data_IF_495615042035
#
_entry.id   IF_495615042035
#
_cell.length_a   1.000
_cell.length_b   1.000
_cell.length_c   1.000
_cell.angle_alpha   90.00
_cell.angle_beta   90.00
_cell.angle_gamma   90.00
#
_symmetry.space_group_name_H-M   'P 1'
#
loop_
_entity.id
_entity.type
_entity.pdbx_description
1 polymer ?
#
# COMPACT_ATOMS: atom_id res chain seq x y z
N UNK A 1 19.53 -19.54 -5.99
CA UNK A 1 18.34 -18.80 -5.28
C UNK A 1 18.85 -18.95 -3.72
N UNK A 2 18.93 -19.76 -2.91
CA UNK A 2 19.27 -19.84 -1.58
C UNK A 2 20.06 -18.48 -1.19
N UNK A 3 21.18 -18.83 -1.36
CA UNK A 3 22.33 -17.10 -1.34
C UNK A 3 21.03 -15.81 -1.63
N UNK A 4 20.49 -15.59 -3.04
CA UNK A 4 19.85 -14.62 -3.11
C UNK A 4 18.32 -14.36 -2.29
N UNK A 5 18.55 -15.47 -1.59
CA UNK A 5 16.66 -15.43 -0.68
C UNK A 5 17.44 -14.95 1.01
N UNK A 6 18.77 -15.40 1.26
CA UNK A 6 19.41 -15.35 2.63
C UNK A 6 19.90 -13.76 2.47
N UNK A 7 20.37 -13.27 1.26
CA UNK A 7 21.14 -12.18 1.61
C UNK A 7 19.84 -10.65 1.05
N UNK A 8 18.83 -11.18 0.69
CA UNK A 8 17.43 -10.47 0.68
C UNK A 8 17.18 -10.20 2.42
N UNK A 9 16.98 -11.26 2.74
CA UNK A 9 16.34 -11.36 4.11
C UNK A 9 17.20 -10.80 5.05
N UNK A 10 18.32 -10.87 4.77
CA UNK A 10 19.44 -9.68 5.89
C UNK A 10 19.59 -8.48 5.90
N UNK A 11 18.94 -7.86 4.44
CA UNK A 11 18.54 -6.83 4.15
C UNK A 11 17.26 -5.90 4.70
N UNK A 12 16.64 -6.67 5.29
CA UNK A 12 14.76 -6.36 5.63
C UNK A 12 15.13 -6.40 7.21
N UNK A 13 16.05 -6.97 7.93
CA UNK A 13 16.58 -6.60 9.13
C UNK A 13 17.24 -5.69 9.92
N UNK A 14 17.96 -4.69 9.13
CA UNK A 14 18.53 -3.16 9.01
C UNK A 14 17.00 -2.45 8.96
N UNK A 15 16.35 -2.54 8.24
CA UNK A 15 15.29 -1.51 7.93
C UNK A 15 13.90 -2.02 8.63
N UNK A 16 13.74 -3.22 9.43
CA UNK A 16 13.29 -3.50 10.60
C UNK A 16 13.21 -2.79 11.65
N UNK A 17 14.82 -3.11 11.87
CA UNK A 17 15.55 -2.39 13.33
C UNK A 17 15.21 -1.07 12.90
N UNK A 18 14.92 -0.76 12.01
CA UNK A 18 15.59 1.13 11.94
C UNK A 18 13.58 1.98 12.15
N UNK A 19 12.87 0.99 11.49
CA UNK A 19 11.54 1.76 11.68
C UNK A 19 10.66 0.95 13.07
N UNK A 20 11.08 0.02 13.68
CA UNK A 20 11.23 0.00 15.55
C UNK A 20 11.72 1.31 16.35
N UNK A 21 12.73 1.34 16.45
CA UNK A 21 13.33 2.30 16.56
C UNK A 21 12.83 3.86 16.35
N UNK A 22 12.21 4.08 15.26
CA UNK A 22 11.98 4.97 14.60
C UNK A 22 10.26 5.20 15.18
N UNK A 23 9.31 4.34 15.07
CA UNK A 23 8.35 4.03 15.79
C UNK A 23 8.35 4.45 17.18
N UNK A 24 9.13 3.96 17.93
CA UNK A 24 9.27 3.48 19.41
C UNK A 24 9.52 4.96 20.03
N UNK A 25 10.59 5.51 19.08
CA UNK A 25 11.15 7.10 19.76
C UNK A 25 9.76 8.34 19.25
N UNK A 26 9.13 8.05 17.98
CA UNK A 26 7.83 8.96 17.62
C UNK A 26 6.46 8.98 19.15
N UNK A 27 6.34 7.79 18.92
CA UNK A 27 5.71 7.67 19.75
C UNK A 27 6.12 7.80 21.34
N UNK A 28 7.72 7.95 21.67
CA UNK A 28 8.05 8.37 23.13
C UNK A 28 7.68 9.86 23.57
N UNK A 29 8.08 10.53 21.86
CA UNK A 29 7.78 12.13 21.67
C UNK A 29 6.80 12.51 21.91
N UNK A 30 5.67 11.96 21.00
CA UNK A 30 4.53 12.34 21.73
C UNK A 30 4.20 13.34 22.88
N UNK A 31 3.58 14.64 22.69
CA UNK A 31 3.40 15.20 24.19
C UNK A 31 1.74 14.66 24.76
N UNK A 32 2.11 14.05 26.09
CA UNK A 32 1.13 13.38 26.69
C UNK A 32 1.81 12.69 27.61
N UNK A 33 1.38 12.72 28.94
CA UNK A 33 2.03 11.23 30.09
C UNK A 33 0.60 10.39 29.49
N UNK A 34 1.23 9.26 29.59
CA UNK A 34 0.57 7.95 29.02
C UNK A 34 0.20 7.44 30.06
N UNK A 35 0.70 7.66 31.60
CA UNK A 35 -0.45 7.52 32.80
C UNK A 35 -1.51 8.13 32.99
N UNK A 36 -1.40 9.37 32.76
CA UNK A 36 -1.96 10.57 32.96
C UNK A 36 -3.48 10.21 31.67
N UNK A 37 -3.36 9.79 30.52
CA UNK A 37 -3.91 9.16 29.62
C UNK A 37 -5.11 8.14 29.65
N UNK A 38 -4.50 7.10 30.72
CA UNK A 38 -5.08 5.79 31.46
C UNK A 38 -5.77 6.23 32.61
N UNK A 39 -5.15 7.00 33.21
CA UNK A 39 -5.74 7.42 34.28
C UNK A 39 -7.29 8.03 34.41
N UNK A 40 -6.95 9.01 33.68
CA UNK A 40 -8.51 9.94 32.61
C UNK A 40 -8.78 10.66 34.50
N UNK A 41 -9.84 10.53 34.70
CA UNK A 41 -10.54 10.91 35.88
C UNK A 41 -9.86 10.55 37.60
N UNK A 42 -9.23 9.20 37.31
CA UNK A 42 -8.55 9.16 37.89
C UNK A 42 -7.04 9.30 38.50
N UNK A 43 -6.48 10.53 37.52
CA UNK A 43 -5.03 10.76 37.17
C UNK A 43 -4.88 11.64 38.79
N UNK A 44 -4.36 11.42 39.85
CA UNK A 44 -3.97 11.92 41.39
C UNK A 44 -2.34 11.87 40.65
N UNK A 45 -1.71 12.37 41.52
CA UNK A 45 0.01 12.66 41.46
C UNK A 45 0.63 11.27 41.91
N UNK A 46 -0.24 10.37 42.93
CA UNK A 46 -0.11 9.24 43.51
C UNK A 46 0.09 8.22 42.32
N UNK A 47 -1.61 8.15 41.90
CA UNK A 47 -1.73 7.21 40.93
C UNK A 47 -0.90 7.16 39.36
N UNK A 48 -0.75 8.64 39.12
CA UNK A 48 0.03 8.88 38.38
C UNK A 48 1.59 8.16 38.05
N UNK A 49 2.02 8.62 39.31
CA UNK A 49 3.59 8.44 39.80
C UNK A 49 3.69 6.66 39.73
N UNK A 50 2.68 6.04 40.82
CA UNK A 50 2.81 4.43 40.85
C UNK A 50 2.38 3.44 39.23
N UNK A 51 1.55 4.08 38.71
CA UNK A 51 1.38 3.79 36.81
C UNK A 51 2.85 3.92 36.24
N UNK A 52 3.21 4.85 36.28
CA UNK A 52 4.64 5.03 35.51
C UNK A 52 5.84 4.36 36.01
N UNK A 53 5.45 3.88 37.44
CA UNK A 53 6.48 2.94 38.23
C UNK A 53 6.04 1.31 37.59
N UNK A 54 5.17 0.93 37.74
CA UNK A 54 4.71 -0.12 37.11
C UNK A 54 4.65 -0.40 35.51
N UNK A 55 4.52 0.24 34.74
CA UNK A 55 4.89 0.32 33.10
C UNK A 55 6.29 0.64 32.97
N UNK A 56 7.09 1.05 33.74
CA UNK A 56 8.72 1.46 33.64
C UNK A 56 9.07 2.68 33.02
N UNK A 57 7.59 3.41 33.14
CA UNK A 57 8.18 4.90 32.25
C UNK A 57 9.36 5.25 32.82
N UNK A 58 9.60 5.11 33.94
CA UNK A 58 10.95 5.93 34.68
C UNK A 58 12.33 5.65 34.33
N UNK A 59 11.91 3.92 33.11
CA UNK A 59 13.47 4.11 33.10
C UNK A 59 14.04 4.70 31.76
N UNK A 60 15.26 4.32 31.87
CA UNK A 60 15.72 4.86 30.47
C UNK A 60 15.31 4.70 29.32
N UNK A 61 15.03 5.29 27.99
CA UNK A 61 14.27 5.26 26.88
C UNK A 61 14.95 4.01 26.01
N UNK A 62 16.49 3.75 26.30
CA UNK A 62 16.85 2.77 25.30
C UNK A 62 15.86 1.03 26.27
N UNK A 63 16.68 1.31 27.78
CA UNK A 63 15.98 0.06 28.57
C UNK A 63 14.28 -0.35 28.27
N UNK A 64 13.82 0.65 28.05
CA UNK A 64 12.00 0.47 27.71
C UNK A 64 12.01 0.18 26.16
N UNK A 65 13.00 0.53 25.25
CA UNK A 65 13.04 0.36 23.74
C UNK A 65 13.20 -1.48 23.44
N UNK A 66 14.14 -1.99 24.91
CA UNK A 66 14.85 -3.24 24.17
C UNK A 66 13.64 -4.20 24.81
N UNK A 67 13.30 -3.79 26.28
CA UNK A 67 11.92 -4.55 26.51
C UNK A 67 10.93 -4.40 25.29
N UNK A 68 10.47 -3.55 25.18
CA UNK A 68 9.31 -3.36 24.12
C UNK A 68 9.62 -4.70 22.98
N UNK A 69 10.93 -4.60 22.33
CA UNK A 69 11.68 -5.47 21.25
C UNK A 69 10.86 -6.74 21.22
N UNK A 70 11.52 -7.02 22.67
CA UNK A 70 11.45 -8.43 23.07
C UNK A 70 10.03 -9.12 23.49
N UNK A 71 9.07 -8.03 23.97
CA UNK A 71 7.76 -8.63 23.91
C UNK A 71 7.32 -8.89 22.76
N UNK A 72 7.78 -8.38 21.56
CA UNK A 72 7.31 -7.94 20.16
C UNK A 72 7.83 -9.57 19.32
N UNK A 73 9.62 -9.41 19.92
CA UNK A 73 9.99 -10.60 19.14
C UNK A 73 9.15 -12.05 19.95
N UNK A 74 8.55 -12.01 20.82
CA UNK A 74 7.47 -13.57 20.99
C UNK A 74 6.11 -13.20 21.12
N UNK A 75 6.00 -11.92 19.98
CA UNK A 75 4.48 -11.91 19.84
C UNK A 75 3.26 -11.10 19.99
N UNK A 76 4.22 -10.62 21.20
CA UNK A 76 3.14 -9.94 22.30
C UNK A 76 3.45 -8.24 21.64
N UNK A 77 2.37 -7.95 20.53
CA UNK A 77 2.40 -6.21 20.74
C UNK A 77 1.67 -5.34 21.48
N UNK A 78 1.38 -6.10 22.71
CA UNK A 78 0.69 -5.19 23.62
C UNK A 78 -0.86 -4.90 23.59
N UNK A 79 -1.82 -4.38 23.76
CA UNK A 79 -3.07 -4.73 24.57
C UNK A 79 -3.58 -2.94 24.68
N UNK A 80 -4.46 -2.53 23.61
CA UNK A 80 -4.83 -1.03 23.73
C UNK A 80 -5.78 -1.09 25.18
N UNK A 81 -5.45 0.16 25.92
CA UNK A 81 -6.07 0.31 27.52
C UNK A 81 -7.40 0.90 27.22
N UNK A 82 -7.34 1.41 25.84
CA UNK A 82 -9.12 2.20 25.77
C UNK A 82 -10.35 1.03 25.42
N UNK A 83 -9.52 0.20 24.27
CA UNK A 83 -10.76 -0.66 23.78
C UNK A 83 -10.45 -2.23 24.48
N UNK A 84 -9.85 -2.71 25.68
CA UNK A 84 -9.20 -3.84 25.77
C UNK A 84 -8.59 -4.88 24.51
N UNK A 85 -8.67 -4.24 23.07
CA UNK A 85 -8.11 -5.19 21.94
C UNK A 85 -6.65 -5.78 22.40
N UNK A 86 -6.32 -6.52 22.20
CA UNK A 86 -4.53 -6.55 21.61
C UNK A 86 -4.58 -6.13 19.86
N UNK A 87 -3.28 -5.58 19.95
CA UNK A 87 -2.82 -5.08 18.73
C UNK A 87 -3.03 -6.03 17.60
N UNK A 88 -2.53 -7.07 17.93
CA UNK A 88 -3.03 -8.55 16.50
C UNK A 88 -4.28 -8.48 16.33
N UNK A 89 -5.18 -8.40 16.99
CA UNK A 89 -6.46 -8.75 17.29
C UNK A 89 -7.20 -7.35 16.29
N UNK A 90 -6.96 -6.59 16.69
CA UNK A 90 -6.80 -4.85 16.06
C UNK A 90 -6.65 -5.14 14.46
N UNK A 91 -4.96 -5.54 14.19
CA UNK A 91 -4.70 -4.89 12.84
C UNK A 91 -5.80 -6.38 11.97
N UNK A 92 -5.43 -8.08 12.80
CA UNK A 92 -6.01 -8.96 12.00
C UNK A 92 -7.57 -9.15 11.16
N UNK A 93 -8.25 -8.39 12.15
CA UNK A 93 -9.79 -7.64 12.25
C UNK A 93 -9.70 -7.24 10.67
N UNK A 94 -9.01 -6.14 10.49
CA UNK A 94 -8.79 -4.94 9.70
C UNK A 94 -8.09 -5.18 8.29
N UNK A 95 -6.88 -6.12 8.51
CA UNK A 95 -6.17 -6.21 7.17
C UNK A 95 -6.67 -7.13 5.85
N UNK A 96 -7.70 -7.89 5.89
CA UNK A 96 -8.81 -8.49 4.74
C UNK A 96 -9.54 -7.31 4.24
N UNK A 97 -9.77 -6.03 4.57
CA UNK A 97 -10.35 -4.83 4.17
C UNK A 97 -9.59 -3.90 3.75
N UNK A 98 -8.15 -3.53 3.67
CA UNK A 98 -7.43 -3.16 3.39
C UNK A 98 -6.87 -3.93 2.43
N UNK A 99 -6.60 -5.02 2.30
CA UNK A 99 -6.29 -5.75 1.39
C UNK A 99 -7.10 -5.86 -0.04
N UNK A 100 -8.60 -6.01 0.01
CA UNK A 100 -9.48 -5.79 -0.82
C UNK A 100 -9.52 -4.83 -1.70
N UNK A 101 -9.52 -3.57 -0.59
CA UNK A 101 -9.51 -2.62 -1.36
C UNK A 101 -7.83 -2.37 -2.09
N UNK A 102 -6.78 -2.27 -2.14
CA UNK A 102 -5.71 -2.56 -2.92
C UNK A 102 -5.50 -3.46 -3.61
N UNK A 103 -6.31 -4.28 -3.71
CA UNK A 103 -6.53 -5.61 -5.15
C UNK A 103 -7.50 -4.88 -5.66
N UNK A 104 -8.61 -4.69 -5.41
CA UNK A 104 -9.67 -3.68 -6.26
C UNK A 104 -8.85 -2.72 -7.12
N UNK A 105 -7.83 -1.72 -6.25
CA UNK A 105 -7.80 -0.49 -6.72
C UNK A 105 -6.39 -0.75 -8.06
N UNK A 106 -5.46 -1.73 -7.97
CA UNK A 106 -4.02 -2.14 -8.59
C UNK A 106 -5.03 -2.72 -9.54
N UNK A 107 -6.52 -3.64 -9.69
CA UNK A 107 -6.49 -4.19 -10.88
C UNK A 107 -7.75 -3.26 -11.60
N UNK A 108 -8.08 -2.15 -10.85
CA UNK A 108 -8.89 -0.93 -11.42
C UNK A 108 -7.34 -0.10 -12.73
N UNK A 109 -6.09 -0.13 -12.26
CA UNK A 109 -5.26 0.91 -12.12
C UNK A 109 -4.64 0.18 -13.77
N UNK A 110 -4.19 -1.06 -13.96
CA UNK A 110 -4.39 -2.48 -14.61
C UNK A 110 -5.03 -1.97 -15.76
N UNK A 111 -7.04 -2.15 -15.71
CA UNK A 111 -7.63 -1.78 -16.16
C UNK A 111 -7.96 -0.89 -17.62
N UNK A 112 -7.50 0.23 -17.08
CA UNK A 112 -7.12 1.42 -17.44
C UNK A 112 -5.88 1.21 -17.73
N UNK A 113 -5.10 0.74 -17.21
CA UNK A 113 -3.70 1.76 -17.54
C UNK A 113 -3.06 0.73 -18.53
N UNK A 114 -3.16 -0.62 -18.67
CA UNK A 114 -2.09 -1.57 -19.70
C UNK A 114 -3.18 -1.21 -20.83
N UNK A 115 -4.57 -1.00 -21.19
CA UNK A 115 -5.29 -0.71 -22.75
C UNK A 115 -4.75 0.31 -23.62
N UNK A 116 -4.71 1.63 -22.36
CA UNK A 116 -3.96 2.88 -22.86
C UNK A 116 -2.78 2.92 -22.88
N UNK A 117 -1.77 2.32 -22.54
CA UNK A 117 -0.19 1.99 -22.35
C UNK A 117 -0.22 1.28 -23.76
N UNK A 118 -0.62 -0.10 -24.04
CA UNK A 118 -1.14 -0.38 -25.71
C UNK A 118 -1.17 0.29 -27.02
N UNK A 119 -2.51 0.97 -26.77
CA UNK A 119 -2.72 1.80 -27.87
C UNK A 119 -2.18 2.75 -28.13
N UNK A 120 -2.02 3.62 -26.81
CA UNK A 120 -0.63 4.53 -27.15
C UNK A 120 0.65 4.18 -27.29
N UNK A 121 1.09 3.01 -27.46
CA UNK A 121 2.61 2.73 -28.52
C UNK A 121 2.52 2.19 -29.28
N UNK A 122 1.29 1.51 -29.95
CA UNK A 122 0.67 1.47 -31.26
C UNK A 122 0.80 2.47 -32.04
N UNK A 123 0.26 3.99 -31.54
CA UNK A 123 0.23 5.07 -32.07
C UNK A 123 1.23 6.12 -31.38
N UNK A 124 2.26 5.73 -31.37
CA UNK A 124 3.33 6.49 -30.86
C UNK A 124 3.49 7.52 -31.52
N UNK A 125 3.63 9.33 -31.01
CA UNK A 125 4.05 10.77 -31.31
C UNK A 125 2.66 10.79 -31.97
N UNK A 126 1.16 9.65 -32.07
CA UNK A 126 -0.08 10.60 -32.45
C UNK A 126 -0.62 11.63 -31.66
N UNK A 127 -1.30 12.35 -32.07
CA UNK A 127 -2.70 13.07 -31.39
C UNK A 127 -3.34 12.67 -30.29
N UNK A 128 -3.38 11.06 -30.30
CA UNK A 128 -3.95 10.58 -29.67
C UNK A 128 -3.14 10.14 -28.15
N UNK A 129 -1.91 9.93 -28.80
CA UNK A 129 -1.06 9.10 -27.84
C UNK A 129 -0.39 10.57 -26.56
N UNK A 130 -0.17 11.96 -27.43
CA UNK A 130 0.15 12.76 -26.95
C UNK A 130 -1.28 13.40 -25.49
N UNK A 131 -2.34 13.17 -26.34
CA UNK A 131 -3.34 13.44 -25.46
C UNK A 131 -3.95 12.79 -23.74
N UNK A 132 -3.63 11.10 -24.74
CA UNK A 132 -3.39 10.29 -23.05
C UNK A 132 -2.05 10.72 -22.54
N UNK A 133 -1.45 11.16 -23.03
CA UNK A 133 -0.02 11.58 -22.32
C UNK A 133 -0.57 12.54 -21.30
N UNK A 134 -0.52 13.49 -21.76
CA UNK A 134 -0.75 14.72 -21.22
C UNK A 134 -2.10 14.50 -20.00
N UNK A 135 -3.03 14.07 -20.14
CA UNK A 135 -4.13 13.45 -19.38
C UNK A 135 -3.67 12.27 -18.37
N UNK A 136 -2.72 11.67 -18.46
CA UNK A 136 -1.92 11.16 -17.20
C UNK A 136 -1.02 11.70 -16.51
N UNK A 137 -0.24 12.97 -16.93
CA UNK A 137 0.17 13.76 -16.43
C UNK A 137 -0.73 14.64 -15.32
N UNK A 138 -1.78 14.98 -15.78
CA UNK A 138 -2.94 15.86 -15.36
C UNK A 138 -3.16 14.91 -14.41
N UNK A 139 -3.39 14.07 -14.09
CA UNK A 139 -4.06 12.86 -13.19
C UNK A 139 -3.20 12.66 -12.02
N UNK A 140 -1.73 12.47 -12.58
CA UNK A 140 -0.35 12.72 -11.25
C UNK A 140 -0.91 14.02 -10.50
N UNK A 141 -0.99 15.07 -10.67
CA UNK A 141 -1.33 16.46 -10.42
C UNK A 141 -2.45 16.64 -9.25
N UNK A 142 -3.26 15.45 -9.94
CA UNK A 142 -4.80 15.67 -8.71
C UNK A 142 -4.62 14.92 -6.98
N UNK A 143 -4.61 15.47 -6.34
CA UNK A 143 -4.52 15.17 -5.00
C UNK A 143 -5.93 13.61 -4.57
N UNK A 144 -5.16 12.69 -4.17
CA UNK A 144 -6.09 11.77 -4.08
C UNK A 144 -7.29 11.56 -3.29
N UNK A 145 -7.05 12.39 -2.26
CA UNK A 145 -8.80 13.07 -1.14
C UNK A 145 -9.44 14.00 -2.43
N UNK A 146 -9.04 15.10 -3.28
CA UNK A 146 -9.98 15.29 -4.22
C UNK A 146 -10.30 14.47 -5.06
N UNK A 147 -9.68 13.75 -5.39
CA UNK A 147 -10.75 12.83 -6.28
C UNK A 147 -11.43 12.02 -5.74
N UNK A 148 -11.50 11.45 -4.38
CA UNK A 148 -12.27 10.84 -3.36
C UNK A 148 -13.83 11.51 -3.27
N UNK A 149 -13.31 13.28 -2.74
CA UNK A 149 -14.30 14.13 -2.87
C UNK A 149 -15.41 14.38 -3.98
N UNK A 150 -14.64 14.34 -4.66
CA UNK A 150 -15.31 14.20 -6.08
C UNK A 150 -16.04 13.10 -6.67
N UNK A 151 -15.43 12.30 -6.60
CA UNK A 151 -16.27 11.08 -6.53
C UNK A 151 -17.44 10.89 -5.88
N UNK A 152 -17.37 11.14 -5.10
CA UNK A 152 -18.47 11.11 -3.81
C UNK A 152 -19.18 11.76 -4.26
N UNK A 153 -19.32 13.48 -4.61
CA UNK A 153 -19.86 14.63 -5.04
C UNK A 153 -20.80 13.58 -6.04
N UNK A 154 -20.26 13.23 -7.33
CA UNK A 154 -20.73 13.04 -8.75
C UNK A 154 -21.84 11.60 -8.30
N UNK A 155 -20.86 10.29 -7.51
CA UNK A 155 -21.96 9.65 -7.47
C UNK A 155 -22.97 9.13 -6.35
N UNK A 156 -22.39 9.92 -5.08
CA UNK A 156 -23.02 9.09 -4.48
C UNK A 156 -23.84 10.70 -3.64
N UNK A 157 -23.80 11.75 -4.13
CA UNK A 157 -24.17 12.89 -3.82
C UNK A 157 -25.69 13.13 -5.27
N UNK A 158 -25.05 13.44 -6.28
CA UNK A 158 -25.65 14.07 -7.56
C UNK A 158 -26.72 13.08 -8.22
N UNK A 159 -25.78 11.78 -8.58
CA UNK A 159 -26.33 10.43 -9.30
C UNK A 159 -26.99 9.87 -7.77
N UNK A 160 -26.67 9.36 -6.88
CA UNK A 160 -27.23 8.65 -6.18
C UNK A 160 -27.30 7.24 -6.47
N UNK A 161 -26.06 6.80 -7.29
CA UNK A 161 -26.09 5.38 -7.82
C UNK A 161 -25.30 4.75 -6.86
N UNK A 162 -24.04 5.18 -5.77
CA UNK A 162 -23.46 4.25 -4.98
C UNK A 162 -23.36 4.73 -3.56
N UNK A 163 -23.14 3.96 -2.32
CA UNK A 163 -23.44 4.85 -1.29
C UNK A 163 -21.65 5.35 -0.82
N UNK A 164 -21.60 6.34 -0.31
CA UNK A 164 -20.72 7.38 0.19
C UNK A 164 -19.65 6.74 1.23
N UNK A 165 -20.60 6.73 1.61
CA UNK A 165 -19.69 5.38 3.34
C UNK A 165 -20.20 4.31 3.68
N UNK A 166 -19.39 3.23 4.23
CA UNK A 166 -19.75 2.29 4.66
C UNK A 166 -18.61 0.85 4.36
N UNK A 167 -19.17 -0.15 4.73
CA UNK A 167 -18.83 -1.51 4.37
C UNK A 167 -19.34 -2.60 4.92
N UNK A 168 -19.68 -3.88 4.04
CA UNK A 168 -20.17 -4.68 3.99
C UNK A 168 -19.03 -5.65 4.19
N UNK A 169 -18.94 -6.83 4.68
CA UNK A 169 -18.07 -8.36 4.25
C UNK A 169 -18.52 -8.82 3.22
N UNK A 170 -16.94 -9.23 2.33
CA UNK A 170 -17.38 -10.21 0.96
C UNK A 170 -18.30 -11.23 0.98
N UNK A 171 -17.74 -12.10 2.60
CA UNK A 171 -18.19 -13.09 3.00
C UNK A 171 -19.89 -13.03 3.40
N UNK A 172 -20.25 -11.78 3.71
CA UNK A 172 -21.82 -12.04 4.01
C UNK A 172 -22.70 -11.57 2.73
N UNK A 173 -22.25 -9.96 2.18
CA UNK A 173 -22.94 -9.94 0.87
C UNK A 173 -22.15 -9.15 -0.12
N UNK A 174 -21.50 -10.07 -1.05
CA UNK A 174 -20.72 -9.77 -2.06
C UNK A 174 -20.96 -8.55 -3.14
N UNK A 175 -22.15 -8.42 -3.18
CA UNK A 175 -22.81 -7.58 -4.13
C UNK A 175 -22.80 -5.88 -3.12
N UNK A 176 -23.67 -6.22 -2.28
CA UNK A 176 -23.22 -5.15 -1.27
C UNK A 176 -21.57 -4.42 -0.60
N UNK A 177 -20.92 -5.44 -0.81
CA UNK A 177 -19.55 -5.17 -0.19
C UNK A 177 -19.00 -4.56 -1.89
N UNK A 178 -19.12 -4.69 -3.12
CA UNK A 178 -18.45 -4.31 -3.98
C UNK A 178 -19.31 -2.60 -4.28
N UNK A 179 -20.48 -2.45 -4.48
CA UNK A 179 -20.49 -1.04 -4.16
C UNK A 179 -20.44 -0.74 -2.89
N UNK A 180 -19.97 -0.70 -2.07
CA UNK A 180 -19.41 -0.02 -1.01
C UNK A 180 -17.80 0.35 -1.66
N UNK A 181 -17.11 -0.54 -1.91
CA UNK A 181 -15.77 -0.49 -2.19
C UNK A 181 -15.66 0.31 -3.99
N UNK A 182 -16.74 -0.06 -4.75
CA UNK A 182 -15.74 0.44 -6.12
C UNK A 182 -15.68 1.75 -6.41
N UNK A 183 -16.05 2.86 -4.83
CA UNK A 183 -16.30 4.43 -5.14
C UNK A 183 -13.95 4.67 -4.49
N UNK A 184 -14.07 3.68 -3.21
CA UNK A 184 -12.96 3.94 -2.53
C UNK A 184 -11.32 3.23 -4.09
N UNK A 185 -11.86 2.43 -4.39
CA UNK A 185 -10.84 1.41 -5.41
C UNK A 185 -11.18 2.14 -6.63
N UNK A 186 -11.89 2.66 -7.29
CA UNK A 186 -12.06 3.83 -8.30
C UNK A 186 -10.92 5.20 -7.92
N UNK A 187 -11.24 5.56 -6.55
CA UNK A 187 -10.34 6.72 -6.14
C UNK A 187 -8.89 6.37 -6.01
N UNK A 188 -8.87 5.09 -5.73
CA UNK A 188 -7.03 4.82 -5.70
C UNK A 188 -6.80 3.93 -6.93
N UNK A 189 -7.81 3.75 -7.44
CA UNK A 189 -6.83 2.95 -9.22
C UNK A 189 -6.39 4.15 -9.87
N UNK A 190 -7.67 5.36 -9.98
CA UNK A 190 -7.37 6.28 -10.42
C UNK A 190 -6.22 6.88 -10.54
N UNK A 191 -5.35 7.11 -9.08
CA UNK A 191 -4.14 7.57 -9.07
C UNK A 191 -2.64 6.80 -9.26
N UNK A 192 -3.21 5.51 -9.72
CA UNK A 192 -2.24 4.29 -10.30
C UNK A 192 -2.23 4.19 -11.65
N UNK A 193 -3.54 4.33 -12.07
CA UNK A 193 -2.84 4.29 -13.93
C UNK A 193 -2.07 4.79 -14.78
N UNK A 194 -2.13 6.28 -14.36
CA UNK A 194 -0.85 6.76 -15.02
C UNK A 194 0.73 6.28 -15.27
N UNK A 195 0.97 6.32 -14.11
CA UNK A 195 2.40 5.72 -13.62
C UNK A 195 2.51 4.22 -14.49
N UNK A 196 1.53 3.03 -14.40
CA UNK A 196 1.43 1.85 -15.09
C UNK A 196 1.58 2.32 -16.33
N UNK A 197 0.49 2.67 -17.28
CA UNK A 197 0.15 3.73 -18.25
C UNK A 197 1.87 3.68 -19.38
N UNK A 198 2.45 4.97 -18.32
CA UNK A 198 3.43 5.81 -18.93
C UNK A 198 4.79 4.28 -18.79
N UNK A 199 4.92 3.83 -18.16
CA UNK A 199 5.77 2.87 -18.09
C UNK A 199 5.94 1.74 -18.67
N UNK A 200 4.87 1.08 -19.05
CA UNK A 200 4.34 0.20 -19.94
C UNK A 200 4.39 0.92 -21.50
N UNK A 201 3.78 1.69 -21.53
CA UNK A 201 4.12 2.42 -23.15
C UNK A 201 5.73 2.79 -23.35
N UNK A 202 6.45 2.87 -22.64
CA UNK A 202 7.82 3.44 -22.92
C UNK A 202 8.81 2.48 -23.42
N UNK A 203 8.23 0.79 -22.49
CA UNK A 203 8.95 0.05 -22.80
C UNK A 203 7.81 -0.53 -23.92
N UNK A 204 7.45 -0.80 -24.21
CA UNK A 204 6.36 -1.31 -25.67
C UNK A 204 7.06 -0.24 -26.79
N UNK A 205 7.18 0.96 -26.51
CA UNK A 205 7.70 1.65 -27.90
C UNK A 205 9.47 1.27 -27.87
N UNK A 206 10.23 1.34 -27.07
CA UNK A 206 11.22 0.13 -27.10
C UNK A 206 11.78 -0.95 -27.63
N UNK A 207 10.35 -1.74 -27.27
CA UNK A 207 10.62 -3.27 -28.06
C UNK A 207 9.97 -2.72 -29.50
N UNK A 208 8.91 -2.23 -29.87
CA UNK A 208 8.93 -1.81 -31.12
C UNK A 208 9.63 -1.40 -31.81
N UNK A 209 10.89 -1.14 -31.56
CA UNK A 209 12.04 -0.45 -32.19
C UNK A 209 13.27 -1.29 -32.90
N UNK A 210 12.89 -2.96 -31.87
CA UNK A 210 14.15 -3.33 -32.05
C UNK A 210 14.14 -4.46 -33.33
N UNK A 211 14.78 -5.29 -33.74
CA UNK A 211 15.55 -5.72 -35.17
C UNK A 211 14.96 -6.68 -34.86
N UNK A 212 14.20 -7.53 -34.04
CA UNK A 212 13.33 -8.73 -33.78
C UNK A 212 12.07 -8.47 -34.90
N UNK A 213 11.36 -7.26 -34.55
CA UNK A 213 10.30 -6.73 -34.59
C UNK A 213 10.59 -6.72 -36.02
N UNK A 214 11.67 -5.95 -36.75
CA UNK A 214 11.55 -5.55 -38.28
C UNK A 214 12.02 -7.63 -38.57
N UNK A 215 12.26 -7.74 -38.45
CA UNK A 215 11.93 -9.33 -38.97
C UNK A 215 11.17 -9.86 -38.67
N UNK A 216 9.73 -10.01 -37.64
CA UNK A 216 9.17 -9.79 -37.84
C UNK A 216 7.70 -9.63 -38.84
N UNK A 217 7.84 -7.74 -38.93
CA UNK A 217 7.17 -7.38 -40.30
C UNK A 217 7.71 -7.58 -41.48
N UNK A 218 8.98 -8.28 -41.67
CA UNK A 218 9.46 -8.87 -42.93
C UNK A 218 8.65 -10.58 -43.01
N UNK A 219 8.74 -10.96 -42.07
CA UNK A 219 7.68 -12.09 -42.41
C UNK A 219 6.55 -12.13 -42.38
N UNK A 220 5.77 -10.79 -42.61
CA UNK A 220 4.63 -10.45 -42.61
C UNK A 220 3.03 -11.39 -41.30
N UNK A 221 3.71 -10.88 -40.70
CA UNK A 221 3.30 -11.18 -39.38
C UNK A 221 2.26 -9.81 -38.86
N UNK A 222 0.95 -10.36 -38.32
CA UNK A 222 -0.06 -9.46 -38.22
C UNK A 222 0.49 -8.37 -37.58
N UNK A 223 0.10 -7.05 -37.12
CA UNK A 223 0.27 -5.79 -36.27
C UNK A 223 -0.28 -6.13 -35.04
N UNK A 224 -1.42 -7.06 -34.64
CA UNK A 224 -1.81 -7.64 -33.70
C UNK A 224 -1.25 -8.48 -33.09
N UNK A 225 -0.44 -9.31 -33.63
CA UNK A 225 0.27 -10.95 -33.17
C UNK A 225 1.72 -9.88 -32.34
N UNK A 226 2.47 -8.54 -33.40
CA UNK A 226 3.99 -8.18 -33.24
C UNK A 226 3.34 -7.29 -31.85
N UNK A 227 2.39 -6.51 -31.40
CA UNK A 227 1.69 -5.86 -30.37
C UNK A 227 1.77 -6.23 -29.34
N UNK A 228 0.93 -7.45 -28.80
CA UNK A 228 0.77 -8.32 -28.63
C UNK A 228 1.68 -9.66 -27.66
N UNK A 229 2.17 -10.16 -28.89
CA UNK A 229 3.13 -11.25 -28.26
C UNK A 229 4.82 -10.16 -28.40
N UNK A 230 5.06 -9.67 -29.06
CA UNK A 230 6.16 -9.45 -29.76
C UNK A 230 6.65 -8.03 -28.70
N UNK A 231 5.86 -7.22 -28.48
CA UNK A 231 6.11 -6.12 -27.94
C UNK A 231 5.71 -6.26 -26.42
N UNK A 232 4.16 -6.37 -26.00
CA UNK A 232 3.92 -6.66 -25.34
C UNK A 232 4.05 -8.00 -23.82
N UNK A 233 4.51 -8.53 -24.36
CA UNK A 233 5.21 -10.05 -23.62
C UNK A 233 6.66 -9.49 -22.87
N UNK A 234 7.38 -8.81 -23.64
CA UNK A 234 9.05 -8.60 -23.48
C UNK A 234 8.79 -7.78 -22.02
N UNK A 235 7.64 -6.69 -22.65
CA UNK A 235 7.28 -5.33 -21.38
C UNK A 235 6.70 -5.46 -20.42
N UNK A 236 5.93 -6.86 -20.08
CA UNK A 236 5.39 -7.76 -19.13
C UNK A 236 6.07 -7.55 -17.58
N UNK A 237 7.35 -7.72 -17.70
CA UNK A 237 8.01 -7.74 -16.64
C UNK A 237 8.58 -6.76 -16.13
N UNK A 238 8.70 -5.52 -16.61
CA UNK A 238 8.53 -4.38 -16.12
C UNK A 238 6.69 -4.18 -15.21
N UNK A 239 5.88 -4.18 -16.64
CA UNK A 239 4.69 -4.24 -15.66
C UNK A 239 4.67 -4.92 -14.42
N UNK A 240 5.11 -6.24 -14.24
CA UNK A 240 4.74 -7.08 -12.83
C UNK A 240 5.86 -6.02 -11.93
N UNK A 241 6.58 -5.34 -11.74
CA UNK A 241 7.72 -4.68 -11.07
C UNK A 241 7.12 -3.59 -10.60
N UNK A 242 6.38 -2.67 -11.71
CA UNK A 242 5.35 -1.32 -11.19
C UNK A 242 4.15 -1.77 -10.74
N UNK A 243 3.77 -2.80 -11.00
CA UNK A 243 2.21 -3.68 -10.03
C UNK A 243 3.16 -3.83 -8.58
N UNK A 244 3.81 -4.05 -8.64
CA UNK A 244 4.44 -4.93 -6.94
C UNK A 244 5.00 -3.70 -6.57
N UNK A 245 5.68 -2.20 -6.99
CA UNK A 245 5.83 -1.23 -5.91
C UNK A 245 4.70 -0.80 -5.63
N UNK A 246 3.34 -0.64 -6.78
CA UNK A 246 2.54 0.33 -6.35
C UNK A 246 1.85 -0.22 -5.41
N UNK A 247 1.19 -1.59 -5.29
CA UNK A 247 0.66 -2.27 -4.11
C UNK A 247 1.53 -2.14 -2.87
N UNK A 248 3.24 -2.05 -2.79
CA UNK A 248 3.56 -1.30 -1.59
C UNK A 248 3.15 0.09 -1.22
N UNK A 249 2.78 1.22 -2.47
CA UNK A 249 2.56 2.45 -2.15
C UNK A 249 1.16 2.54 -1.49
N UNK A 250 0.17 1.71 -1.88
CA UNK A 250 -1.15 1.46 -1.95
C UNK A 250 -1.14 1.23 -0.16
N UNK A 251 -0.40 0.72 0.49
CA UNK A 251 -0.82 0.39 1.88
C UNK A 251 -0.17 2.02 2.52
N UNK A 252 0.20 2.45 2.29
CA UNK A 252 0.53 4.03 2.64
C UNK A 252 -0.98 5.46 2.14
N UNK A 253 -0.75 4.97 0.91
CA UNK A 253 -2.23 5.72 0.07
C UNK A 253 -3.48 5.37 0.82
N UNK A 254 -3.59 4.28 1.36
CA UNK A 254 -5.42 3.95 1.32
C UNK A 254 -5.25 4.12 2.96
N UNK A 255 -4.61 4.71 3.80
CA UNK A 255 -5.20 4.96 5.25
C UNK A 255 -5.65 6.40 4.70
N UNK A 256 -5.87 7.78 3.99
CA UNK A 256 -6.75 8.51 3.55
C UNK A 256 -7.67 8.30 3.29
N UNK A 257 -8.50 7.88 2.15
CA UNK A 257 -9.18 7.29 1.25
C UNK A 257 -9.92 6.23 2.26
N UNK A 258 -9.31 5.21 3.02
CA UNK A 258 -10.10 4.42 4.06
C UNK A 258 -10.98 5.07 5.33
N UNK A 259 -10.21 6.26 5.40
CA UNK A 259 -11.05 7.68 6.47
C UNK A 259 -12.13 8.08 5.90
N UNK A 260 -11.91 8.89 4.69
CA UNK A 260 -13.09 9.18 3.89
C UNK A 260 -14.10 8.77 3.90
N UNK A 261 -14.20 7.35 3.01
CA UNK A 261 -15.37 6.41 3.34
C UNK A 261 -15.23 5.61 4.35
N UNK A 262 -14.57 5.62 5.62
CA UNK A 262 -15.08 4.99 6.84
C UNK A 262 -14.71 3.82 6.55
N UNK A 263 -14.08 3.33 5.66
CA UNK A 263 -14.11 1.77 5.66
C UNK A 263 -12.89 1.16 6.99
N UNK A 264 -13.68 0.50 7.43
CA UNK A 264 -12.79 -0.46 8.57
C UNK A 264 -11.80 -1.54 8.56
N UNK A 265 -10.45 -0.49 7.75
CA UNK A 265 -9.07 -1.03 7.39
C UNK A 265 -8.63 -0.09 8.32
N UNK A 266 -7.15 -0.94 8.00
CA UNK A 266 -5.48 -0.81 8.60
C UNK A 266 -5.40 0.83 8.94
N UNK A 267 -5.41 1.22 7.74
CA UNK A 267 -4.94 3.21 7.77
C UNK A 267 -6.40 4.23 8.52
N UNK A 268 -7.58 3.57 8.62
CA UNK A 268 -8.52 4.23 9.45
C UNK A 268 -7.98 3.66 10.88
N UNK A 269 -7.70 2.53 11.42
CA UNK A 269 -7.13 1.89 13.07
C UNK A 269 -5.89 3.16 13.23
N UNK A 270 -5.11 3.26 12.07
CA UNK A 270 -3.81 4.64 12.46
C UNK A 270 -4.38 5.69 12.70
N UNK A 271 -4.93 6.28 11.98
CA UNK A 271 -5.77 7.77 12.14
C UNK A 271 -6.31 8.01 13.29
N UNK A 272 -7.27 6.29 13.71
CA UNK A 272 -8.21 6.59 15.01
C UNK A 272 -7.27 6.37 16.41
N UNK A 273 -5.86 5.75 16.24
CA UNK A 273 -5.07 5.77 17.21
C UNK A 273 -4.45 7.35 17.54
N UNK A 274 -4.22 7.58 16.32
CA UNK A 274 -3.51 8.86 16.08
C UNK A 274 -4.35 9.72 17.46
N UNK A 275 -5.66 10.09 17.16
CA UNK A 275 -6.59 10.86 17.73
C UNK A 275 -7.03 10.85 19.26
N UNK A 276 -6.95 9.27 19.30
CA UNK A 276 -7.52 8.85 20.71
C UNK A 276 -6.10 8.46 21.32
N UNK A 277 -5.03 8.89 21.22
CA UNK A 277 -3.68 9.37 21.38
C UNK A 277 -3.36 7.53 22.20
N UNK A 278 -3.69 6.75 20.96
CA UNK A 278 -3.80 5.25 21.93
C UNK A 278 -2.45 4.55 21.13
N UNK A 279 -1.24 4.77 22.16
CA UNK A 279 0.12 4.71 22.14
C UNK A 279 0.34 2.87 21.29
N UNK A 280 -0.08 2.07 21.91
CA UNK A 280 0.30 0.80 21.92
C UNK A 280 -0.26 0.30 20.34
N UNK A 281 -1.62 0.97 20.08
CA UNK A 281 -2.01 0.71 18.86
C UNK A 281 -1.19 1.17 17.73
N UNK A 282 -1.23 2.12 18.16
CA UNK A 282 -0.22 3.28 16.97
C UNK A 282 1.16 2.25 17.02
N UNK A 283 2.25 1.93 17.99
CA UNK A 283 3.38 1.51 17.83
C UNK A 283 2.95 -0.05 17.13
N UNK A 284 2.16 -1.20 17.22
CA UNK A 284 1.81 -1.80 17.04
C UNK A 284 1.52 -1.67 15.73
N UNK A 285 0.45 -0.95 15.18
CA UNK A 285 0.24 -0.83 13.65
C UNK A 285 1.43 -0.14 12.76
N UNK A 286 1.72 0.37 13.06
CA UNK A 286 2.56 1.01 12.55
C UNK A 286 4.13 -0.01 11.84
N UNK A 287 4.51 -0.69 12.79
CA UNK A 287 5.47 -1.84 13.29
C UNK A 287 5.30 -2.66 11.65
N UNK A 288 3.88 -3.51 12.37
CA UNK A 288 3.18 -4.58 11.45
C UNK A 288 3.31 -4.02 10.23
N UNK A 289 2.24 -2.66 9.83
CA UNK A 289 2.23 -1.92 8.05
C UNK A 289 3.81 -1.57 7.98
N UNK A 290 4.89 -1.28 8.47
CA UNK A 290 6.11 -1.98 7.88
C UNK A 290 6.51 -3.12 7.58
N UNK A 291 6.63 -3.86 8.58
CA UNK A 291 6.33 -5.60 8.36
C UNK A 291 6.02 -6.21 7.19
N UNK A 292 4.96 -6.10 7.31
CA UNK A 292 3.57 -6.31 5.63
C UNK A 292 4.31 -5.49 4.47
N UNK A 293 4.89 -4.52 4.51
CA UNK A 293 5.24 -3.50 3.27
C UNK A 293 7.05 -4.14 3.24
N UNK A 294 7.42 -4.52 3.63
CA UNK A 294 9.07 -5.27 3.66
C UNK A 294 9.20 -6.55 2.86
N UNK A 295 7.81 -7.67 3.72
CA UNK A 295 7.57 -8.63 3.27
C UNK A 295 7.09 -8.44 1.74
N UNK A 296 5.98 -7.86 1.21
CA UNK A 296 5.45 -7.66 0.21
C UNK A 296 6.55 -7.23 -1.05
N UNK A 297 7.37 -6.24 -0.57
CA UNK A 297 8.78 -5.89 -1.11
C UNK A 297 9.63 -7.18 -1.54
N UNK A 298 9.73 -7.83 -0.59
CA UNK A 298 10.82 -9.20 -0.76
C UNK A 298 9.79 -10.49 -1.64
N UNK A 299 8.50 -10.37 -1.81
CA UNK A 299 7.73 -10.48 -2.74
C UNK A 299 7.98 -10.80 -4.27
N UNK A 300 7.77 -9.06 -4.43
CA UNK A 300 8.06 -8.75 -5.59
C UNK A 300 9.50 -9.08 -6.11
N UNK A 301 10.28 -8.82 -5.17
CA UNK A 301 11.83 -9.55 -5.44
C UNK A 301 11.95 -11.02 -5.96
N UNK A 302 11.42 -11.65 -5.27
CA UNK A 302 11.21 -13.16 -5.35
C UNK A 302 10.51 -13.50 -6.97
N UNK A 303 9.42 -12.59 -7.41
CA UNK A 303 8.58 -13.01 -7.84
C UNK A 303 9.80 -12.61 -9.61
N UNK A 304 10.49 -11.64 -9.26
CA UNK A 304 11.29 -10.92 -10.26
C UNK A 304 12.43 -11.47 -10.94
N UNK A 305 13.56 -12.45 -9.79
CA UNK A 305 13.90 -13.74 -9.77
C UNK A 305 13.48 -15.14 -10.36
N UNK A 306 11.99 -15.35 -9.94
CA UNK A 306 11.50 -16.46 -10.85
C UNK A 306 11.33 -15.85 -12.08
N UNK A 307 11.06 -14.69 -12.61
CA UNK A 307 10.49 -14.46 -14.26
C UNK A 307 11.78 -13.77 -14.78
N UNK A 308 12.92 -13.05 -14.52
CA UNK A 308 14.14 -13.24 -15.15
C UNK A 308 15.31 -14.02 -14.47
N UNK A 309 15.43 -14.73 -15.51
CA UNK A 309 17.10 -15.98 -14.82
C UNK A 309 17.84 -14.88 -14.82
N UNK A 310 18.34 -13.95 -15.00
CA UNK A 310 19.61 -13.43 -16.04
C UNK A 310 19.86 -12.77 -14.34
N UNK A 311 19.05 -12.07 -13.66
CA UNK A 311 18.85 -11.18 -12.45
C UNK A 311 19.84 -12.49 -11.72
N UNK A 312 19.16 -13.85 -11.53
CA UNK A 312 19.99 -14.58 -10.66
C UNK A 312 21.43 -14.91 -10.55
N UNK A 313 22.29 -14.44 -11.22
CA UNK A 313 23.66 -14.25 -12.15
C UNK A 313 23.78 -12.54 -12.08
N UNK A 314 23.29 -11.92 -11.90
CA UNK A 314 23.60 -10.54 -11.65
C UNK A 314 24.88 -10.28 -10.57
N UNK A 315 25.76 -9.70 -11.31
CA UNK A 315 26.98 -9.02 -10.86
C UNK A 315 27.06 -9.04 -9.14
N UNK A 316 28.17 -9.21 -9.08
CA UNK A 316 28.93 -9.07 -7.32
C UNK A 316 29.42 -7.52 -7.89
#
# INVERSE_FOLDING_TARGET
>A
MLFFVARRLLYLVPVLIAVSILTFVIASLLPGDLAYVILGDQATPENIAALRHDMGLDQPIWLRYVGWLWHILQGDFGRSFRTGQTVLQAVSERVPVSFELMILAELIGLAIGVPLAIACAAKAGSAFDRFITGTAFGMLSVPTFLSAILLIYLFAVELRLLPATGYVPFTEDPVANLRFMVLPALTLGLAEWPGIMRVLRSDMIAALQEDYIALAKAKGLKPSRILFVHALKPSSLTLVTITGINIGRLIGGAVIVESIFALPGIGRLLVGAIYTRDLIILQGVVLLVAAGFVIMNFIVDLLYAILDPRIRHGHA
#
